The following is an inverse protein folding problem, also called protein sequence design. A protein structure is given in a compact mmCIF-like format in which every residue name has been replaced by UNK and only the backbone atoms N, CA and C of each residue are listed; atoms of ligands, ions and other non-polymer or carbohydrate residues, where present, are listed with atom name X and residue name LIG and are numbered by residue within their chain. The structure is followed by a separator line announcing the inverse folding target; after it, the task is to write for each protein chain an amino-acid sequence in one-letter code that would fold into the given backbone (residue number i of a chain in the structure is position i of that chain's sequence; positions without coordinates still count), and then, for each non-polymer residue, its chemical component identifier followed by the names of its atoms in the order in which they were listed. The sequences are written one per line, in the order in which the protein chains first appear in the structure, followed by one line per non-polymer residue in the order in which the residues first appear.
data_IF_979458983642
#
_entry.id   IF_979458983642
#
_cell.length_a   1.000
_cell.length_b   1.000
_cell.length_c   1.000
_cell.angle_alpha   90.00
_cell.angle_beta   90.00
_cell.angle_gamma   90.00
#
_symmetry.space_group_name_H-M   'P 1'
#
loop_
_entity.id
_entity.type
_entity.pdbx_description
1 polymer ?
#
# COMPACT_ATOMS: atom_id res chain seq x y z
N UNK A 1 -11.40 -34.04 31.13
CA UNK A 1 -10.02 -33.65 30.00
C UNK A 1 -10.62 -32.80 28.93
N UNK A 2 -10.84 -31.99 28.95
CA UNK A 2 -11.00 -30.84 27.61
C UNK A 2 -10.47 -29.73 27.38
N UNK A 3 -9.59 -29.08 28.48
CA UNK A 3 -8.89 -28.09 28.53
C UNK A 3 -7.58 -27.86 27.62
N UNK A 4 -7.19 -28.94 27.00
CA UNK A 4 -6.36 -28.73 26.16
C UNK A 4 -6.26 -28.44 24.81
N UNK A 5 -7.34 -29.02 24.05
CA UNK A 5 -7.65 -28.60 22.55
C UNK A 5 -8.02 -27.23 22.65
N UNK A 6 -9.16 -26.17 23.01
CA UNK A 6 -9.28 -25.00 22.80
C UNK A 6 -7.67 -24.23 22.68
N UNK A 7 -6.98 -24.67 23.83
CA UNK A 7 -5.75 -23.47 24.09
C UNK A 7 -4.78 -24.32 22.79
N UNK A 8 -4.42 -25.47 22.11
CA UNK A 8 -3.89 -26.12 20.82
C UNK A 8 -4.31 -24.58 19.86
N UNK A 9 -5.76 -24.86 19.54
CA UNK A 9 -6.78 -24.03 18.76
C UNK A 9 -6.39 -22.17 18.63
N UNK A 10 -6.38 -21.96 19.73
CA UNK A 10 -5.80 -20.42 19.96
C UNK A 10 -4.38 -19.98 19.62
N UNK A 11 -4.13 -21.16 20.06
CA UNK A 11 -1.95 -21.20 19.63
C UNK A 11 -2.04 -21.08 18.10
N UNK A 12 -2.60 -22.07 17.57
CA UNK A 12 -2.27 -22.17 16.42
C UNK A 12 -3.09 -21.20 15.43
N UNK A 13 -4.19 -20.72 15.77
CA UNK A 13 -4.62 -19.45 14.75
C UNK A 13 -3.43 -18.25 15.32
N UNK A 14 -3.10 -18.05 16.55
CA UNK A 14 -2.16 -17.12 16.64
C UNK A 14 -1.06 -16.84 16.29
N UNK A 15 -0.17 -18.51 16.24
CA UNK A 15 1.20 -18.80 14.97
C UNK A 15 0.77 -18.67 13.61
N UNK A 16 -0.09 -18.80 12.95
CA UNK A 16 -0.33 -18.63 11.89
C UNK A 16 -0.69 -17.15 11.36
N UNK A 17 -1.43 -16.02 12.07
CA UNK A 17 -1.64 -14.90 12.00
C UNK A 17 0.01 -14.15 11.94
N UNK A 18 1.22 -14.60 12.55
CA UNK A 18 2.64 -14.02 12.38
C UNK A 18 3.20 -14.54 11.44
N UNK A 19 3.08 -15.65 10.52
CA UNK A 19 3.71 -15.96 9.95
C UNK A 19 3.86 -15.36 8.42
N UNK A 20 3.03 -14.28 8.43
CA UNK A 20 2.40 -13.63 7.01
C UNK A 20 3.34 -11.86 6.98
N UNK A 21 4.00 -11.53 8.47
CA UNK A 21 4.15 -10.60 8.70
C UNK A 21 5.82 -9.98 8.20
N UNK A 22 6.33 -9.53 7.32
CA UNK A 22 7.32 -9.18 6.33
C UNK A 22 7.14 -7.69 5.31
N UNK A 23 8.26 -7.14 5.09
CA UNK A 23 8.70 -6.57 4.54
C UNK A 23 8.60 -7.08 3.21
N UNK A 24 8.68 -6.94 1.75
CA UNK A 24 8.61 -7.45 0.90
C UNK A 24 9.40 -6.68 -0.25
N UNK A 25 9.27 -5.31 0.37
CA UNK A 25 10.14 -4.21 -0.59
C UNK A 25 11.23 -3.81 0.24
N UNK A 26 12.46 -3.59 -0.95
CA UNK A 26 13.89 -3.00 0.23
C UNK A 26 13.34 -1.34 0.53
N UNK A 27 12.63 -1.18 0.34
CA UNK A 27 13.24 0.62 0.80
C UNK A 27 11.61 0.91 1.46
N UNK A 28 11.47 0.03 2.34
CA UNK A 28 10.16 0.46 3.33
C UNK A 28 10.59 1.28 4.69
N UNK A 29 11.77 1.15 5.02
CA UNK A 29 12.50 2.56 5.57
C UNK A 29 12.47 3.79 5.58
N UNK A 30 12.50 3.95 3.58
CA UNK A 30 12.42 5.38 2.75
C UNK A 30 10.66 5.39 2.77
N UNK A 31 9.89 4.56 3.06
CA UNK A 31 7.94 4.55 3.01
C UNK A 31 8.25 5.55 4.57
N UNK A 32 8.51 4.92 5.31
CA UNK A 32 7.91 5.35 6.96
C UNK A 32 8.40 6.44 7.37
N UNK A 33 9.78 7.24 6.59
CA UNK A 33 10.72 8.83 6.84
C UNK A 33 9.53 9.45 5.95
N UNK A 34 9.42 9.00 4.53
CA UNK A 34 8.22 9.75 3.87
C UNK A 34 7.16 9.93 4.13
N UNK A 35 6.71 9.31 5.30
CA UNK A 35 5.30 9.23 5.82
C UNK A 35 3.94 8.74 4.96
N UNK A 36 4.52 7.61 4.12
CA UNK A 36 4.01 7.26 2.92
C UNK A 36 3.39 5.40 3.54
N UNK A 37 3.12 5.40 4.68
CA UNK A 37 2.74 3.90 5.04
C UNK A 37 0.93 4.06 5.44
N UNK A 38 0.31 5.44 4.91
CA UNK A 38 -1.09 5.46 4.65
C UNK A 38 -1.15 4.32 3.32
N UNK A 39 -0.40 4.51 2.10
CA UNK A 39 -0.95 3.97 0.77
C UNK A 39 -1.07 2.36 0.83
N UNK A 40 -2.33 1.86 0.55
CA UNK A 40 -2.27 0.74 -0.31
C UNK A 40 -1.39 -0.07 -0.82
N UNK A 41 -0.54 0.28 -1.50
CA UNK A 41 0.76 -0.73 -1.68
C UNK A 41 1.38 -0.52 -0.07
N UNK A 42 2.11 0.02 0.12
CA UNK A 42 2.53 0.05 1.61
C UNK A 42 1.93 -0.66 2.77
N UNK A 43 1.03 -0.77 2.79
CA UNK A 43 -0.31 -1.95 3.70
C UNK A 43 0.38 -3.96 3.09
N UNK A 44 0.28 -3.66 1.68
CA UNK A 44 0.67 -4.96 1.31
C UNK A 44 2.66 -5.11 1.24
N UNK A 45 3.24 -4.28 0.68
CA UNK A 45 4.46 -4.36 0.95
C UNK A 45 5.57 -4.07 2.39
N UNK A 46 5.48 -3.29 2.72
CA UNK A 46 5.99 -3.02 3.82
C UNK A 46 5.08 -2.73 5.08
N UNK A 47 4.57 -4.57 5.59
CA UNK A 47 3.47 -4.45 6.38
C UNK A 47 4.38 -4.23 7.81
N UNK A 48 5.70 -4.77 8.09
CA UNK A 48 6.33 -5.12 9.35
C UNK A 48 6.72 -3.39 9.97
N UNK A 49 7.43 -2.76 8.51
CA UNK A 49 8.10 -1.49 9.14
C UNK A 49 7.15 -0.50 9.23
N UNK A 50 5.77 -0.95 8.69
CA UNK A 50 4.30 0.42 8.68
C UNK A 50 3.59 -0.11 9.71
N UNK A 51 3.88 -1.22 10.65
CA UNK A 51 3.10 -1.69 11.72
C UNK A 51 1.56 -2.14 10.76
N UNK A 52 1.63 -2.41 10.44
CA UNK A 52 0.25 -3.60 9.26
C UNK A 52 0.24 -4.57 9.82
N UNK A 53 0.77 -5.27 10.48
CA UNK A 53 1.08 -7.09 11.15
C UNK A 53 -0.16 -7.45 10.93
N UNK A 54 -0.85 -6.46 11.52
CA UNK A 54 -2.15 -7.09 12.23
C UNK A 54 -3.87 -6.88 10.97
N UNK A 55 -3.30 -6.52 10.38
CA UNK A 55 -4.19 -5.80 9.24
C UNK A 55 -3.99 -6.80 8.28
N UNK A 56 -5.90 -7.27 7.05
CA UNK A 56 -5.74 -7.58 6.40
C UNK A 56 -4.98 -6.80 4.90
N UNK A 57 -4.37 -7.38 4.14
CA UNK A 57 -3.30 -6.70 2.90
C UNK A 57 -4.37 -6.19 2.27
N UNK A 58 -4.60 -4.99 1.77
CA UNK A 58 -6.10 -4.34 0.68
C UNK A 58 -5.15 -5.44 -0.46
N UNK A 59 -6.57 -5.43 -1.34
CA UNK A 59 -6.47 -6.36 -2.66
C UNK A 59 -5.87 -5.18 -3.32
N UNK A 60 -5.36 -5.91 -4.61
CA UNK A 60 -4.17 -4.72 -5.62
C UNK A 60 -5.46 -4.09 -6.44
N UNK A 61 -5.33 -2.80 -6.19
CA UNK A 61 -6.98 -1.72 -6.99
C UNK A 61 -7.22 -2.18 -8.50
N UNK A 62 -7.95 -2.14 -8.13
CA UNK A 62 -8.72 -2.91 -10.18
C UNK A 62 -8.50 -1.13 -10.94
N UNK A 63 -8.03 -1.23 -12.03
CA UNK A 63 -7.65 0.15 -13.04
C UNK A 63 -9.57 0.28 -13.62
N UNK A 64 -9.25 1.65 -13.58
CA UNK A 64 -11.01 1.99 -14.33
C UNK A 64 -10.60 2.72 -15.68
N UNK A 65 -12.15 3.54 -16.75
CA UNK A 65 -11.07 4.28 -17.70
C UNK A 65 -10.91 5.59 -16.91
N UNK A 66 -11.51 5.92 -16.04
CA UNK A 66 -11.14 7.67 -15.29
C UNK A 66 -9.85 7.58 -14.76
N UNK A 67 -9.37 6.00 -13.98
CA UNK A 67 -8.19 6.12 -12.86
C UNK A 67 -7.75 4.60 -13.44
N UNK A 68 -6.42 5.03 -13.97
CA UNK A 68 -5.23 3.90 -13.61
C UNK A 68 -4.01 4.27 -13.95
N UNK A 69 -3.20 3.50 -13.37
CA UNK A 69 -1.51 3.68 -13.73
C UNK A 69 -1.41 4.11 -14.88
N UNK A 70 -0.25 4.79 -15.26
CA UNK A 70 0.54 4.44 -16.75
C UNK A 70 1.13 3.19 -17.11
N UNK A 71 1.94 3.02 -16.03
CA UNK A 71 2.68 1.86 -15.93
C UNK A 71 2.45 1.03 -15.32
N UNK A 72 2.90 -0.36 -15.22
CA UNK A 72 2.61 -1.67 -14.73
C UNK A 72 3.55 -2.09 -13.55
N UNK A 73 4.38 -0.97 -13.48
CA UNK A 73 5.57 -0.98 -12.19
C UNK A 73 5.00 -0.06 -10.93
N UNK A 74 4.18 0.56 -11.34
CA UNK A 74 3.87 1.54 -10.56
C UNK A 74 3.45 0.93 -8.97
N UNK A 75 2.79 -0.28 -8.74
CA UNK A 75 2.95 -0.81 -7.68
C UNK A 75 4.14 -1.31 -6.98
N UNK A 76 5.03 -1.64 -7.31
CA UNK A 76 6.44 -2.08 -7.46
C UNK A 76 7.22 -0.43 -7.00
N UNK A 77 7.09 0.50 -7.84
CA UNK A 77 7.81 1.18 -7.70
C UNK A 77 6.92 2.72 -6.47
N UNK A 78 5.81 2.12 -5.76
CA UNK A 78 5.11 3.19 -4.91
C UNK A 78 5.80 4.10 -4.07
N UNK A 79 6.92 3.88 -3.98
CA UNK A 79 8.42 5.01 -3.29
C UNK A 79 7.89 6.49 -4.36
N UNK A 80 7.80 5.89 -5.44
CA UNK A 80 7.57 7.28 -6.50
C UNK A 80 6.55 8.67 -5.56
N UNK A 81 5.32 7.63 -5.35
CA UNK A 81 4.41 8.37 -4.62
C UNK A 81 5.02 10.02 -3.97
N UNK A 82 5.30 11.16 -4.52
CA UNK A 82 4.61 12.60 -3.64
C UNK A 82 6.25 12.78 -3.59
N UNK A 83 7.74 12.20 -3.89
CA UNK A 83 8.76 13.12 -3.44
C UNK A 83 8.98 13.52 -5.36
N UNK A 84 8.62 13.00 -6.43
CA UNK A 84 8.90 12.19 -7.49
C UNK A 84 7.57 13.08 -8.62
N UNK A 85 7.87 14.75 -8.60
CA UNK A 85 6.30 15.64 -9.23
C UNK A 85 6.44 14.93 -10.54
N UNK A 86 4.80 13.97 -11.06
CA UNK A 86 4.97 14.04 -12.19
C UNK A 86 5.16 12.22 -12.42
N UNK A 87 6.00 11.49 -11.58
CA UNK A 87 5.81 10.16 -11.67
C UNK A 87 4.85 9.71 -10.62
N UNK A 88 4.10 10.44 -9.75
CA UNK A 88 3.00 10.04 -8.56
C UNK A 88 1.30 10.52 -9.65
N UNK A 89 1.55 11.13 -10.60
CA UNK A 89 0.21 11.31 -11.56
C UNK A 89 0.28 9.90 -12.08
N UNK A 90 1.16 9.79 -13.08
CA UNK A 90 1.87 8.55 -13.74
C UNK A 90 1.10 7.09 -13.01
N UNK A 91 1.34 7.23 -11.69
CA UNK A 91 0.99 6.18 -11.03
C UNK A 91 -0.10 6.46 -9.99
N UNK A 92 -1.27 7.04 -10.83
CA UNK A 92 -2.29 7.51 -10.26
C UNK A 92 -3.43 7.13 -9.39
N UNK A 93 -3.07 5.73 -9.97
CA UNK A 93 -3.99 4.76 -9.04
C UNK A 93 -3.53 4.16 -7.93
N UNK A 94 -2.10 3.78 -7.99
CA UNK A 94 -1.12 2.95 -7.02
C UNK A 94 -0.93 4.39 -5.64
N UNK A 95 -0.83 5.68 -5.87
CA UNK A 95 -0.79 6.63 -5.33
C UNK A 95 -1.99 7.55 -4.77
N UNK A 96 -3.10 6.47 -5.06
CA UNK A 96 -4.32 6.82 -4.48
C UNK A 96 -4.71 8.18 -4.53
N UNK A 97 -3.90 8.91 -6.18
CA UNK A 97 -4.55 10.22 -6.39
C UNK A 97 -5.73 10.13 -7.14
N UNK A 98 -6.78 9.16 -7.73
CA UNK A 98 -7.94 9.31 -8.24
C UNK A 98 -8.94 9.58 -7.33
N UNK A 99 -9.50 10.67 -8.18
CA UNK A 99 -10.74 11.68 -7.58
C UNK A 99 -10.56 12.56 -6.92
N UNK A 100 -9.07 12.96 -6.56
CA UNK A 100 -8.51 14.27 -6.29
C UNK A 100 -8.31 14.79 -8.00
N UNK A 101 -9.41 15.83 -8.55
CA UNK A 101 -9.35 16.40 -9.64
C UNK A 101 -8.12 17.12 -9.90
N UNK A 102 -7.78 16.90 -10.92
CA UNK A 102 -6.75 17.96 -11.27
C UNK A 102 -6.92 19.15 -11.48
N UNK A 103 -7.03 19.92 -9.93
CA UNK A 103 -7.09 21.75 -10.37
C UNK A 103 -6.19 22.06 -11.37
N UNK A 104 -6.59 21.27 -12.96
CA UNK A 104 -6.02 22.30 -14.05
C UNK A 104 -5.58 23.41 -13.57
N UNK A 105 -4.43 24.33 -13.66
CA UNK A 105 -3.94 25.18 -13.48
C UNK A 105 -4.87 26.37 -14.33
N UNK A 106 -5.12 27.51 -13.72
CA UNK A 106 -6.04 28.23 -14.68
C UNK A 106 -5.66 28.74 -16.04
N UNK A 107 -5.99 27.84 -17.21
CA UNK A 107 -5.71 28.65 -18.54
C UNK A 107 -5.35 29.83 -18.58
N UNK A 108 -3.91 31.14 -18.72
CA UNK A 108 -3.70 31.78 -18.86
C UNK A 108 -4.01 32.06 -20.24
N UNK A 109 -5.21 32.74 -20.47
CA UNK A 109 -5.80 33.07 -21.66
C UNK A 109 -5.00 33.36 -22.89
N UNK A 110 -5.31 33.33 -24.02
CA UNK A 110 -4.74 34.01 -25.24
C UNK A 110 -5.79 33.75 -26.56
#
# INVERSE_FOLDING_TARGET
MFCNAVLVILFSISLSYAQGCQDTASFCEQIVEQNNCHLDAAKRQCQKSCGHCGEPAPPLPTPTNDCKDEYQYCEQSFYLCKDYPGWDTKCALTCQLCGVRPTTPPTAGE
#
